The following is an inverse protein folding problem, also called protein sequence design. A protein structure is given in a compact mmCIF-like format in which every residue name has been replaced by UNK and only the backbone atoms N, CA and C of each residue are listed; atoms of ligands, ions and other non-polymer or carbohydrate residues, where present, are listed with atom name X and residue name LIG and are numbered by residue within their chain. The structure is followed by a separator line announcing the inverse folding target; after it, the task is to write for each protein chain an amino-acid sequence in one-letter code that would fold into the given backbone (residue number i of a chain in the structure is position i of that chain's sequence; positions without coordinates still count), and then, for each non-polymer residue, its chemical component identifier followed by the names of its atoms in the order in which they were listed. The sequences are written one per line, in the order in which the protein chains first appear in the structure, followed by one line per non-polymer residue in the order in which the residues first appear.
data_IF_153629067964
#
_entry.id   IF_153629067964
#
_cell.length_a   1.000
_cell.length_b   1.000
_cell.length_c   1.000
_cell.angle_alpha   90.00
_cell.angle_beta   90.00
_cell.angle_gamma   90.00
#
_symmetry.space_group_name_H-M   'P 1'
#
loop_
_entity.id
_entity.type
_entity.pdbx_description
1 polymer ?
#
# COMPACT_ATOMS: atom_id res chain seq x y z
N UNK A 1 19.28 4.39 52.89
CA UNK A 1 17.99 4.00 53.11
C UNK A 1 16.86 4.83 52.63
N UNK A 2 16.16 4.15 51.45
CA UNK A 2 14.70 3.54 51.05
C UNK A 2 15.18 2.17 49.67
N UNK A 3 14.84 1.14 50.47
CA UNK A 3 14.92 -0.01 49.58
C UNK A 3 13.45 -0.16 48.48
N UNK A 4 13.27 -0.37 47.55
CA UNK A 4 12.10 -0.79 46.67
C UNK A 4 11.80 -1.51 46.04
N UNK A 5 11.59 -2.77 46.35
CA UNK A 5 11.79 -3.85 45.38
C UNK A 5 10.48 -4.58 44.57
N UNK A 6 10.49 -5.52 43.55
CA UNK A 6 9.80 -6.03 42.88
C UNK A 6 8.57 -5.44 42.04
N UNK A 7 7.90 -5.26 40.90
CA UNK A 7 7.88 -6.61 40.88
C UNK A 7 7.63 -6.88 39.21
N UNK A 8 8.66 -7.87 38.46
CA UNK A 8 8.34 -8.41 36.91
C UNK A 8 6.83 -9.23 36.85
N UNK A 9 6.22 -8.66 35.60
CA UNK A 9 5.00 -9.32 35.14
C UNK A 9 5.14 -10.51 34.46
N UNK A 10 4.91 -12.14 35.51
CA UNK A 10 4.52 -13.15 34.98
C UNK A 10 3.74 -13.16 34.19
N UNK A 11 4.07 -13.60 32.39
CA UNK A 11 2.79 -13.56 31.73
C UNK A 11 2.22 -15.19 31.97
N UNK A 12 0.81 -15.47 32.22
CA UNK A 12 0.59 -17.22 32.55
C UNK A 12 0.43 -17.80 31.12
N UNK A 13 1.29 -19.11 30.73
CA UNK A 13 0.90 -19.76 30.22
C UNK A 13 -0.96 -20.27 29.83
N UNK A 14 -1.17 -20.29 28.94
CA UNK A 14 -2.79 -20.69 28.66
C UNK A 14 -2.48 -22.23 28.04
N UNK A 15 -3.17 -22.96 29.09
CA UNK A 15 -3.26 -24.23 28.88
C UNK A 15 -3.62 -25.02 27.01
N UNK A 16 -3.24 -25.65 26.30
CA UNK A 16 -3.71 -26.31 25.25
C UNK A 16 -4.51 -27.09 25.59
N UNK A 17 -5.95 -26.60 24.89
CA UNK A 17 -7.40 -27.10 25.07
C UNK A 17 -7.18 -28.32 23.71
N UNK A 18 -7.75 -29.30 24.61
CA UNK A 18 -8.11 -30.46 23.64
C UNK A 18 -8.95 -30.37 22.75
N UNK A 19 -8.45 -31.51 21.31
CA UNK A 19 -8.94 -32.27 20.58
C UNK A 19 -10.49 -31.22 20.50
N UNK A 20 -10.81 -32.30 18.95
CA UNK A 20 -12.61 -32.29 18.36
C UNK A 20 -13.04 -31.14 17.91
N UNK A 21 -12.54 -30.97 16.55
CA UNK A 21 -13.37 -30.71 15.47
C UNK A 21 -12.97 -30.29 14.48
N UNK A 22 -13.68 -31.61 13.59
CA UNK A 22 -13.58 -31.50 12.01
C UNK A 22 -12.42 -31.68 11.29
N UNK A 23 -12.03 -32.77 10.71
CA UNK A 23 -11.08 -32.92 9.36
C UNK A 23 -12.48 -32.17 8.32
N UNK A 24 -12.51 -31.15 7.76
CA UNK A 24 -13.03 -30.50 6.97
C UNK A 24 -11.75 -30.31 5.51
N UNK A 25 -12.16 -31.43 4.85
CA UNK A 25 -10.81 -31.23 3.69
C UNK A 25 -10.76 -29.94 3.21
N UNK A 26 -9.16 -28.60 3.28
CA UNK A 26 -8.75 -27.81 2.59
C UNK A 26 -9.03 -28.20 1.16
N UNK A 27 -10.48 -27.81 0.82
CA UNK A 27 -9.94 -27.55 -0.64
C UNK A 27 -9.55 -26.13 -0.66
N UNK A 28 -8.03 -26.38 -1.66
CA UNK A 28 -7.09 -25.11 -2.14
C UNK A 28 -8.13 -24.42 -2.71
N UNK A 29 -8.36 -23.26 -2.59
CA UNK A 29 -9.15 -22.51 -3.35
C UNK A 29 -9.11 -22.74 -4.84
N UNK A 30 -9.62 -23.19 -5.86
CA UNK A 30 -9.20 -23.60 -7.06
C UNK A 30 -9.03 -22.12 -7.84
N UNK A 31 -7.83 -22.37 -8.34
CA UNK A 31 -7.36 -20.71 -9.42
C UNK A 31 -8.38 -20.66 -10.34
N UNK A 32 -9.43 -19.89 -10.15
CA UNK A 32 -10.42 -19.85 -10.98
C UNK A 32 -9.86 -19.42 -12.59
N UNK A 33 -8.61 -19.01 -12.96
CA UNK A 33 -8.10 -18.68 -14.26
C UNK A 33 -7.17 -19.55 -14.41
N UNK A 34 -7.08 -20.70 -13.95
CA UNK A 34 -6.57 -21.44 -14.91
C UNK A 34 -6.38 -21.62 -16.27
N UNK A 35 -7.43 -21.89 -16.63
CA UNK A 35 -7.94 -22.17 -17.74
C UNK A 35 -8.90 -21.14 -18.48
N UNK A 36 -8.44 -20.21 -18.32
CA UNK A 36 -8.77 -18.77 -18.69
C UNK A 36 -8.59 -18.61 -19.63
N UNK A 37 -9.06 -17.74 -20.64
CA UNK A 37 -8.46 -17.46 -22.29
C UNK A 37 -7.11 -16.39 -21.85
N UNK A 38 -6.40 -16.10 -22.59
CA UNK A 38 -5.59 -15.34 -22.65
C UNK A 38 -5.99 -13.90 -22.29
N UNK A 39 -6.73 -13.08 -23.34
CA UNK A 39 -7.34 -12.20 -22.84
C UNK A 39 -8.31 -11.72 -22.01
N UNK A 40 -8.78 -13.35 -21.13
CA UNK A 40 -9.46 -12.76 -19.68
C UNK A 40 -8.08 -12.90 -18.71
N UNK A 41 -7.06 -13.39 -19.14
CA UNK A 41 -5.90 -13.05 -17.93
C UNK A 41 -5.64 -11.27 -17.98
N UNK A 42 -5.96 -11.04 -18.82
CA UNK A 42 -4.80 -9.89 -19.53
C UNK A 42 -6.40 -8.43 -19.15
N UNK A 43 -7.64 -8.76 -19.34
CA UNK A 43 -8.43 -8.00 -18.86
C UNK A 43 -8.72 -8.15 -17.02
N UNK A 44 -7.80 -9.18 -16.07
CA UNK A 44 -7.97 -9.65 -15.00
C UNK A 44 -6.98 -8.11 -14.72
N UNK A 45 -5.76 -8.58 -15.15
CA UNK A 45 -4.75 -7.47 -14.90
C UNK A 45 -4.88 -6.32 -15.31
N UNK A 46 -5.71 -6.08 -15.90
CA UNK A 46 -6.05 -4.40 -16.03
C UNK A 46 -7.10 -4.04 -15.21
N UNK A 47 -8.09 -5.04 -14.48
CA UNK A 47 -9.12 -5.01 -13.43
C UNK A 47 -8.24 -4.95 -12.10
N UNK A 48 -7.39 -5.07 -12.18
CA UNK A 48 -6.48 -5.16 -10.85
C UNK A 48 -5.36 -4.02 -11.19
N UNK A 49 -5.11 -3.55 -12.45
CA UNK A 49 -4.56 -2.28 -11.73
C UNK A 49 -5.34 -0.73 -11.20
N UNK A 50 -6.48 -1.46 -12.09
CA UNK A 50 -7.89 -0.43 -11.52
C UNK A 50 -7.81 -0.10 -9.70
N UNK A 51 -8.32 -1.33 -9.53
CA UNK A 51 -8.63 -1.59 -7.95
C UNK A 51 -7.52 -0.96 -7.06
N UNK A 52 -5.89 -1.53 -7.74
CA UNK A 52 -4.74 -0.43 -7.01
C UNK A 52 -4.55 0.75 -7.27
N UNK A 53 -4.94 1.34 -8.38
CA UNK A 53 -5.17 2.55 -8.88
C UNK A 53 -5.99 3.76 -7.40
N UNK A 54 -7.56 2.78 -7.42
CA UNK A 54 -8.49 3.20 -6.56
C UNK A 54 -7.76 3.42 -5.20
N UNK A 55 -6.67 2.06 -4.48
CA UNK A 55 -6.39 2.11 -3.12
C UNK A 55 -5.43 3.40 -3.22
N UNK A 56 -4.76 3.78 -3.92
CA UNK A 56 -3.92 4.86 -4.18
C UNK A 56 -4.66 6.20 -4.42
N UNK A 57 -5.89 6.93 -4.77
CA UNK A 57 -6.71 7.74 -4.56
C UNK A 57 -7.30 7.61 -3.35
N UNK A 58 -7.61 6.78 -2.22
CA UNK A 58 -8.20 6.15 -1.19
C UNK A 58 -7.29 7.19 -0.12
N UNK A 59 -5.85 6.39 -0.30
CA UNK A 59 -5.01 6.98 0.54
C UNK A 59 -4.58 8.50 0.05
N UNK A 60 -4.83 9.28 -0.49
CA UNK A 60 -4.41 10.74 -1.18
C UNK A 60 -5.62 11.45 -0.62
N UNK A 61 -6.97 10.93 -1.10
CA UNK A 61 -8.13 11.20 -0.16
C UNK A 61 -7.90 11.77 1.01
N UNK A 62 -7.41 10.98 2.10
CA UNK A 62 -6.89 10.53 3.71
C UNK A 62 -5.75 11.65 3.71
N UNK A 63 -4.94 11.77 2.82
CA UNK A 63 -3.66 12.74 3.54
C UNK A 63 -4.11 13.85 2.58
N UNK A 64 -5.23 14.43 1.79
CA UNK A 64 -5.64 16.05 1.34
C UNK A 64 -5.60 16.79 2.82
N UNK A 65 -6.23 16.35 3.91
CA UNK A 65 -6.75 16.81 5.31
C UNK A 65 -5.78 16.88 5.79
N UNK A 66 -4.37 16.30 5.80
CA UNK A 66 -2.88 16.71 6.27
C UNK A 66 -2.12 18.07 5.69
N UNK A 67 -2.65 18.14 4.43
CA UNK A 67 -2.43 19.48 3.76
C UNK A 67 -2.92 20.54 4.60
N UNK A 68 -3.72 20.44 5.47
CA UNK A 68 -4.83 21.49 5.95
C UNK A 68 -3.88 21.95 7.20
N UNK A 69 -3.04 21.33 8.16
CA UNK A 69 -2.18 21.79 8.90
C UNK A 69 -1.36 22.28 8.59
N UNK A 70 -0.67 22.93 7.27
CA UNK A 70 -0.01 24.19 6.52
C UNK A 70 -0.54 25.48 7.70
N UNK A 71 -1.37 25.64 8.10
CA UNK A 71 -2.04 27.08 8.47
C UNK A 71 -1.63 27.63 10.06
N UNK A 72 -1.17 26.45 10.83
CA UNK A 72 -1.41 26.59 12.28
C UNK A 72 0.31 26.63 12.75
N UNK A 73 1.00 26.66 12.28
CA UNK A 73 2.75 26.75 12.46
C UNK A 73 3.00 27.99 12.94
N UNK A 74 2.62 29.29 12.79
CA UNK A 74 3.03 30.17 13.05
C UNK A 74 2.75 31.26 14.43
N UNK A 75 2.06 30.55 15.45
CA UNK A 75 1.37 31.06 16.33
C UNK A 75 1.72 31.15 17.80
N UNK A 76 2.50 30.05 18.49
CA UNK A 76 2.50 29.31 19.58
C UNK A 76 3.80 29.29 20.20
N UNK A 77 3.84 31.26 20.56
CA UNK A 77 4.78 31.60 22.05
C UNK A 77 4.50 30.47 23.11
N UNK A 78 5.71 29.92 23.60
CA UNK A 78 5.60 29.11 24.78
C UNK A 78 4.06 28.63 26.05
N UNK A 79 3.37 27.62 26.05
CA UNK A 79 2.40 27.80 27.25
C UNK A 79 3.14 26.95 27.67
N UNK A 80 2.29 26.79 29.19
CA UNK A 80 3.19 25.69 30.03
C UNK A 80 2.99 24.55 29.85
N UNK A 81 3.54 23.50 30.39
CA UNK A 81 3.67 22.19 29.25
C UNK A 81 2.59 21.37 29.65
N UNK A 82 1.53 21.37 30.52
CA UNK A 82 0.36 21.17 30.96
C UNK A 82 -0.88 21.58 29.85
N UNK A 83 -0.85 22.86 29.74
CA UNK A 83 -2.20 23.49 28.79
C UNK A 83 -1.93 23.46 27.61
N UNK A 84 -0.61 23.94 27.30
CA UNK A 84 0.05 23.67 25.84
C UNK A 84 -0.36 22.22 25.31
N UNK A 85 -0.31 21.25 26.13
CA UNK A 85 -0.40 19.77 25.43
C UNK A 85 -1.72 19.95 25.85
N UNK A 86 -3.35 20.56 26.37
CA UNK A 86 -4.67 19.98 25.93
C UNK A 86 -4.85 20.78 25.06
N UNK A 87 -4.36 22.09 24.85
CA UNK A 87 -4.29 22.77 23.97
C UNK A 87 -4.50 22.11 22.37
N UNK A 88 -3.01 21.68 22.56
CA UNK A 88 -2.65 20.96 21.66
C UNK A 88 -3.66 19.36 20.71
N UNK A 89 -3.76 18.71 22.15
CA UNK A 89 -4.83 17.83 21.82
C UNK A 89 -6.34 18.70 21.78
N UNK A 90 -6.57 19.59 21.84
CA UNK A 90 -7.89 20.16 21.14
C UNK A 90 -7.79 20.70 20.08
N UNK A 91 -6.84 20.92 19.63
CA UNK A 91 -6.63 22.14 18.62
C UNK A 91 -6.07 21.32 17.43
N UNK A 92 -5.34 20.13 17.59
CA UNK A 92 -5.17 18.82 16.71
C UNK A 92 -6.03 18.80 15.65
N UNK A 93 -6.52 18.89 14.44
CA UNK A 93 -7.27 17.94 13.62
C UNK A 93 -8.11 16.89 14.42
N UNK A 94 -9.23 16.66 14.31
CA UNK A 94 -10.15 15.06 14.94
C UNK A 94 -9.38 14.27 13.69
N UNK A 95 -8.14 13.67 13.98
CA UNK A 95 -7.80 12.88 13.27
C UNK A 95 -8.61 11.72 14.11
N UNK A 96 -9.23 11.10 13.43
CA UNK A 96 -9.39 9.83 13.43
C UNK A 96 -8.76 8.47 13.02
N UNK A 97 -7.41 8.96 13.88
CA UNK A 97 -6.66 7.58 13.88
C UNK A 97 -6.86 5.81 13.33
N UNK A 98 -8.34 5.41 14.59
CA UNK A 98 -9.27 4.10 14.47
C UNK A 98 -9.55 4.22 12.26
N UNK A 99 -9.99 4.94 12.01
CA UNK A 99 -10.51 5.27 10.59
C UNK A 99 -9.40 5.52 9.36
N UNK A 100 -8.48 6.12 9.63
CA UNK A 100 -7.45 5.83 8.98
C UNK A 100 -6.06 4.91 9.32
N UNK A 101 -5.92 4.30 10.24
CA UNK A 101 -5.29 2.72 10.37
C UNK A 101 -6.18 1.40 9.54
N UNK A 102 -7.68 1.36 9.74
CA UNK A 102 -8.45 0.86 8.68
C UNK A 102 -8.20 0.98 7.64
N UNK A 103 -8.22 1.88 7.04
CA UNK A 103 -8.35 2.38 5.48
C UNK A 103 -7.15 1.52 5.11
N UNK A 104 -5.81 2.47 5.75
CA UNK A 104 -4.74 1.97 5.22
C UNK A 104 -4.46 0.55 5.18
N UNK A 105 -4.99 -0.21 6.62
CA UNK A 105 -5.18 -1.65 6.44
C UNK A 105 -5.62 -2.46 5.13
N UNK A 106 -7.22 -1.81 5.12
CA UNK A 106 -7.72 -2.18 4.10
C UNK A 106 -7.12 -2.45 2.59
N UNK A 107 -6.74 -1.15 2.47
CA UNK A 107 -5.88 -0.61 1.10
C UNK A 107 -4.76 -1.33 0.79
N UNK A 108 -3.86 -1.63 2.18
CA UNK A 108 -2.80 -2.70 1.97
C UNK A 108 -2.97 -4.37 2.10
N UNK A 109 -4.25 -4.56 2.10
CA UNK A 109 -4.94 -5.54 1.94
C UNK A 109 -5.52 -6.53 0.28
N UNK A 110 -5.70 -5.19 -0.18
CA UNK A 110 -6.46 -5.00 -1.31
C UNK A 110 -5.31 -5.01 -2.47
N UNK A 111 -4.06 -4.30 -2.03
CA UNK A 111 -3.01 -4.57 -2.58
C UNK A 111 -2.19 -5.68 -2.82
N UNK A 112 -1.91 -6.44 -1.57
CA UNK A 112 -1.09 -7.46 -1.10
C UNK A 112 -1.91 -8.63 -2.08
N UNK A 113 -3.13 -8.72 -2.29
CA UNK A 113 -3.78 -9.30 -2.54
C UNK A 113 -3.89 -9.33 -4.48
N UNK A 114 -4.04 -8.34 -4.96
CA UNK A 114 -3.84 -7.90 -5.97
C UNK A 114 -2.27 -8.42 -6.80
N UNK A 115 -1.71 -8.29 -5.82
CA UNK A 115 0.08 -8.68 -6.19
C UNK A 115 0.14 -10.51 -6.30
N UNK A 116 -0.25 -10.77 -5.55
CA UNK A 116 -0.49 -12.16 -5.34
C UNK A 116 -1.61 -12.69 -6.54
N UNK A 117 -2.36 -12.14 -6.87
CA UNK A 117 -3.28 -12.64 -7.93
C UNK A 117 -1.91 -12.81 -9.84
N UNK A 118 -1.35 -10.94 -10.16
CA UNK A 118 -0.81 -10.99 -10.69
C UNK A 118 0.81 -11.85 -10.95
N UNK A 119 1.12 -11.81 -10.03
CA UNK A 119 2.29 -12.96 -10.06
C UNK A 119 1.56 -14.87 -10.02
N UNK A 120 0.38 -14.72 -10.04
CA UNK A 120 -0.33 -16.15 -10.31
C UNK A 120 -0.26 -16.29 -11.78
N UNK A 121 -0.76 -14.85 -12.47
CA UNK A 121 -0.86 -14.80 -13.99
C UNK A 121 0.17 -14.41 -14.23
N UNK A 122 1.25 -14.34 -13.94
CA UNK A 122 2.89 -14.32 -14.72
C UNK A 122 3.25 -15.31 -14.80
N UNK A 123 2.92 -16.55 -13.47
CA UNK A 123 3.53 -17.78 -13.66
C UNK A 123 2.85 -18.47 -14.59
N UNK A 124 1.45 -18.45 -14.71
CA UNK A 124 0.77 -19.43 -15.36
C UNK A 124 0.60 -18.83 -17.08
N UNK A 125 1.28 -17.44 -17.52
CA UNK A 125 1.71 -16.81 -19.01
C UNK A 125 2.83 -17.47 -19.02
N UNK A 126 4.18 -17.51 -18.35
CA UNK A 126 5.24 -17.92 -18.53
C UNK A 126 5.37 -19.34 -18.51
N UNK A 127 4.85 -20.38 -17.62
CA UNK A 127 4.91 -21.57 -17.32
C UNK A 127 4.18 -22.18 -18.74
N UNK A 128 2.53 -23.03 -18.48
CA UNK A 128 1.68 -23.79 -19.32
C UNK A 128 1.49 -23.39 -20.63
N UNK A 129 1.30 -21.98 -20.56
CA UNK A 129 0.93 -21.36 -21.75
C UNK A 129 2.54 -20.89 -23.09
N UNK A 130 3.31 -21.04 -22.04
CA UNK A 130 4.82 -20.75 -22.91
C UNK A 130 4.43 -19.07 -23.60
N UNK A 131 4.20 -18.59 -22.83
CA UNK A 131 3.89 -16.61 -23.50
C UNK A 131 5.25 -15.78 -22.64
N UNK A 132 6.26 -15.96 -22.97
CA UNK A 132 7.56 -15.67 -22.27
C UNK A 132 7.37 -13.67 -22.45
N UNK A 133 7.03 -13.71 -23.42
CA UNK A 133 6.67 -12.22 -24.06
C UNK A 133 5.45 -11.13 -22.81
N UNK A 134 4.46 -11.99 -22.30
CA UNK A 134 3.12 -11.54 -21.99
C UNK A 134 3.83 -11.64 -20.67
N UNK A 135 4.43 -13.07 -20.07
CA UNK A 135 5.28 -12.95 -18.83
C UNK A 135 6.10 -11.54 -18.59
N UNK A 136 7.01 -11.29 -19.30
CA UNK A 136 7.70 -10.11 -19.61
C UNK A 136 7.19 -8.35 -18.71
N UNK A 137 6.28 -8.39 -19.59
CA UNK A 137 5.12 -7.57 -19.43
C UNK A 137 4.41 -7.43 -18.23
N UNK A 138 3.77 -8.26 -17.63
CA UNK A 138 3.72 -8.39 -16.45
C UNK A 138 4.51 -8.35 -15.56
N UNK A 139 5.77 -8.52 -15.45
CA UNK A 139 6.90 -8.34 -14.35
C UNK A 139 7.40 -6.98 -14.49
N UNK A 140 7.38 -6.88 -15.77
CA UNK A 140 7.70 -5.05 -15.81
C UNK A 140 6.70 -4.28 -14.97
N UNK A 141 5.42 -4.60 -15.37
CA UNK A 141 4.12 -3.86 -14.56
C UNK A 141 4.34 -3.78 -12.76
N UNK A 142 5.00 -4.91 -12.09
CA UNK A 142 5.50 -5.48 -11.25
C UNK A 142 6.38 -4.76 -10.90
N UNK A 143 7.64 -4.20 -11.71
CA UNK A 143 9.08 -3.96 -11.16
C UNK A 143 8.38 -1.95 -11.10
N UNK A 144 7.65 -1.72 -12.31
CA UNK A 144 7.35 -0.17 -12.11
C UNK A 144 6.25 0.30 -10.99
N UNK A 145 5.12 -0.89 -10.89
CA UNK A 145 4.21 -0.86 -9.38
C UNK A 145 5.28 -0.14 -8.36
N UNK A 146 6.46 -1.46 -7.77
CA UNK A 146 7.22 -1.45 -6.36
C UNK A 146 7.95 -0.11 -6.85
N UNK A 147 8.25 0.60 -7.87
CA UNK A 147 9.11 1.97 -7.73
C UNK A 147 7.87 2.46 -7.83
N UNK A 148 6.98 2.77 -8.34
CA UNK A 148 5.64 3.72 -7.67
C UNK A 148 5.45 3.90 -6.34
N UNK A 149 5.26 2.59 -5.54
CA UNK A 149 4.86 2.55 -4.54
C UNK A 149 6.20 3.00 -3.55
N UNK A 150 7.49 2.47 -3.56
CA UNK A 150 8.49 3.51 -3.12
C UNK A 150 8.95 4.92 -2.97
N UNK A 151 8.79 5.07 -4.22
CA UNK A 151 8.07 6.74 -5.02
C UNK A 151 7.64 7.64 -3.55
N UNK A 152 6.32 7.00 -3.84
CA UNK A 152 5.21 7.86 -2.93
C UNK A 152 5.36 7.50 -1.30
N UNK A 153 5.83 6.24 -1.03
CA UNK A 153 6.59 6.11 0.26
C UNK A 153 7.64 7.31 0.68
N UNK A 154 8.36 7.44 -0.11
CA UNK A 154 9.48 8.21 0.36
C UNK A 154 8.84 9.98 -0.08
N UNK A 155 8.10 9.85 -0.59
CA UNK A 155 7.10 11.64 -0.54
C UNK A 155 6.10 11.28 0.82
N UNK A 156 5.26 10.15 0.94
CA UNK A 156 5.46 10.59 2.42
C UNK A 156 5.97 10.85 3.59
N UNK A 157 7.17 10.20 3.67
CA UNK A 157 8.04 10.56 4.92
C UNK A 157 8.76 11.77 4.90
N UNK A 158 9.38 12.19 3.18
CA UNK A 158 9.69 13.63 3.23
C UNK A 158 8.36 14.58 3.42
N UNK A 159 7.25 14.48 3.18
CA UNK A 159 6.14 15.61 3.53
C UNK A 159 6.11 15.87 4.85
N UNK A 160 6.72 15.70 6.33
CA UNK A 160 6.84 15.58 7.33
C UNK A 160 7.57 16.93 7.42
N UNK A 161 7.17 17.87 7.83
CA UNK A 161 7.38 19.54 7.50
C UNK A 161 8.20 20.66 8.44
N UNK A 162 8.71 19.59 9.18
CA UNK A 162 9.26 20.73 10.29
C UNK A 162 10.91 20.81 10.14
N UNK A 163 11.83 20.31 8.56
CA UNK A 163 12.25 20.87 8.69
C UNK A 163 13.24 20.87 7.18
N UNK A 164 12.34 20.47 5.89
CA UNK A 164 12.40 20.98 4.74
C UNK A 164 12.73 21.75 4.09
N UNK A 165 14.25 22.00 3.98
CA UNK A 165 14.96 23.32 3.19
C UNK A 165 14.48 23.31 1.73
N UNK A 166 15.34 24.01 1.24
CA UNK A 166 15.22 24.52 -0.43
C UNK A 166 15.46 23.40 -1.31
N UNK A 167 15.99 22.18 -0.60
CA UNK A 167 16.85 21.05 -0.81
C UNK A 167 15.86 20.24 -1.36
N UNK A 168 15.22 20.18 -0.11
CA UNK A 168 13.77 18.82 0.17
C UNK A 168 12.34 19.51 -0.82
N UNK A 169 12.27 20.60 -0.82
CA UNK A 169 11.18 21.25 -1.85
C UNK A 169 11.67 20.51 -3.44
N UNK A 170 13.00 20.79 -4.10
CA UNK A 170 13.34 20.29 -5.41
C UNK A 170 13.38 18.80 -5.67
N UNK A 171 13.38 18.13 -3.88
CA UNK A 171 13.50 16.72 -4.00
C UNK A 171 12.02 16.10 -3.65
N UNK A 172 11.06 16.63 -3.20
CA UNK A 172 9.90 16.18 -3.45
C UNK A 172 8.75 16.56 -4.47
N UNK A 173 9.75 17.56 -5.77
CA UNK A 173 8.98 17.83 -6.75
C UNK A 173 9.80 16.84 -7.53
N UNK A 174 10.69 16.30 -7.34
CA UNK A 174 11.91 15.31 -8.36
C UNK A 174 10.79 14.05 -8.29
N UNK A 175 10.25 12.92 -6.65
CA UNK A 175 10.00 12.12 -6.73
C UNK A 175 8.13 12.65 -6.88
N UNK A 176 7.79 13.30 -6.98
CA UNK A 176 6.55 13.92 -7.75
C UNK A 176 6.18 13.73 -9.50
N UNK A 177 7.33 13.96 -9.78
CA UNK A 177 7.50 13.53 -11.06
C UNK A 177 8.06 12.54 -11.43
N UNK A 178 8.94 11.74 -10.85
CA UNK A 178 8.96 10.13 -11.00
C UNK A 178 7.66 9.29 -10.67
N UNK A 179 6.96 9.56 -9.63
CA UNK A 179 5.12 9.31 -9.71
C UNK A 179 4.82 9.49 -10.63
N UNK A 180 4.24 10.54 -11.63
CA UNK A 180 3.68 10.88 -12.45
C UNK A 180 4.45 9.86 -13.88
N UNK A 181 5.82 9.88 -13.79
CA UNK A 181 6.41 8.87 -15.12
C UNK A 181 6.22 7.36 -14.80
N UNK A 182 6.41 7.28 -13.69
CA UNK A 182 6.26 5.72 -13.61
C UNK A 182 4.65 5.40 -13.43
N UNK A 183 3.58 6.25 -13.43
CA UNK A 183 2.23 5.56 -13.47
C UNK A 183 2.08 5.46 -15.38
N UNK A 184 2.81 6.65 -16.47
CA UNK A 184 3.02 7.00 -17.53
C UNK A 184 3.84 5.75 -18.40
N UNK A 185 4.51 5.23 -17.53
CA UNK A 185 4.99 3.65 -17.82
C UNK A 185 4.40 2.65 -17.58
N UNK A 186 3.22 2.36 -16.52
CA UNK A 186 2.60 2.09 -16.55
C UNK A 186 1.62 1.54 -17.15
N UNK A 187 1.02 2.63 -17.34
CA UNK A 187 -0.09 2.79 -18.90
C UNK A 187 0.30 2.06 -19.99
N UNK A 188 1.64 2.73 -20.44
CA UNK A 188 2.54 2.26 -21.50
C UNK A 188 2.23 0.86 -21.82
N UNK A 189 3.30 -0.34 -20.88
CA UNK A 189 3.17 -1.40 -20.45
C UNK A 189 1.48 -2.26 -20.61
N UNK A 190 0.56 -1.54 -19.85
CA UNK A 190 -0.69 -2.17 -20.02
C UNK A 190 -1.35 -2.16 -21.52
N UNK A 191 -0.89 -1.15 -22.30
CA UNK A 191 -0.95 -1.02 -24.00
C UNK A 191 -0.51 -1.75 -24.43
N UNK A 192 0.82 -2.23 -23.80
CA UNK A 192 1.69 -3.26 -25.04
C UNK A 192 1.35 -4.94 -24.63
N UNK A 193 0.82 -4.81 -23.44
CA UNK A 193 0.11 -6.22 -22.98
C UNK A 193 -1.21 -6.34 -23.44
N UNK A 194 -1.87 -5.59 -23.83
CA UNK A 194 -3.51 -6.11 -24.50
C UNK A 194 -2.75 -5.95 -26.24
N UNK A 195 -1.82 -5.58 -26.47
CA UNK A 195 -1.68 -5.59 -28.07
C UNK A 195 -0.89 -6.49 -28.31
N UNK A 196 0.32 -7.24 -27.62
CA UNK A 196 0.60 -8.87 -27.66
C UNK A 196 -0.32 -9.67 -27.19
N UNK A 197 -1.20 -9.69 -26.56
CA UNK A 197 -2.15 -10.72 -25.78
C UNK A 197 -3.54 -10.42 -27.12
N UNK A 198 -4.00 -9.82 -27.72
CA UNK A 198 -4.46 -9.65 -29.17
C UNK A 198 -3.59 -10.45 -30.37
N UNK A 199 -2.29 -10.21 -30.46
CA UNK A 199 -1.44 -10.72 -31.13
C UNK A 199 -1.41 -12.54 -30.91
N UNK A 200 -1.45 -13.20 -29.87
CA UNK A 200 -1.29 -14.47 -29.41
C UNK A 200 -2.23 -15.64 -29.04
N UNK A 201 -3.97 -15.07 -29.95
CA UNK A 201 -4.65 -15.49 -30.07
C UNK A 201 -5.08 -15.95 -31.57
#
# INVERSE_FOLDING_TARGET
MITETAAEPTVPAVPAAEEATEARGREEPAWPWKDAPIRTLVQRIHQLQAERAQGFRRLEEWLAPVQGLRAWGRGLRVPTCRRGHRQYLRSGPDYDFARYRSTVHGVTQAFAAASREVLAVEAELGGPRRQPLLAGHVRSLQELEQTRLGTVALLQLMETPELAGQEDAVRMQQLKMKVIKTMEAISEVLQDLRFDAESAE
#
